data_IF_632817619873
#
_entry.id   IF_632817619873
#
_cell.length_a   1.000
_cell.length_b   1.000
_cell.length_c   1.000
_cell.angle_alpha   90.00
_cell.angle_beta   90.00
_cell.angle_gamma   90.00
#
_symmetry.space_group_name_H-M   'P 1'
#
loop_
_entity.id
_entity.type
_entity.pdbx_description
1 polymer ?
#
# COMPACT_ATOMS: atom_id res chain seq x y z
N UNK A 1 -1.63 -0.81 -28.96
CA UNK A 1 -2.84 -1.51 -28.42
C UNK A 1 -3.88 -0.09 -27.92
N UNK A 2 -4.82 -0.48 -27.81
CA UNK A 2 -5.85 0.64 -27.67
C UNK A 2 -6.43 0.47 -26.00
N UNK A 3 -6.00 1.75 -25.32
CA UNK A 3 -6.22 1.79 -23.96
C UNK A 3 -7.87 2.22 -23.76
N UNK A 4 -8.44 1.02 -22.90
CA UNK A 4 -9.99 1.44 -22.68
C UNK A 4 -10.16 3.04 -22.24
N UNK A 5 -11.51 3.50 -22.75
CA UNK A 5 -11.80 5.35 -22.63
C UNK A 5 -13.14 4.91 -21.13
N UNK A 6 -13.07 6.03 -20.48
CA UNK A 6 -13.95 5.84 -19.48
C UNK A 6 -13.54 5.05 -18.74
N UNK A 7 -12.61 4.58 -18.01
CA UNK A 7 -12.36 3.85 -17.13
C UNK A 7 -12.04 4.31 -15.83
N UNK A 8 -12.03 4.33 -14.36
CA UNK A 8 -11.69 4.32 -13.40
C UNK A 8 -9.63 3.56 -13.32
N UNK A 9 -9.23 4.11 -12.51
CA UNK A 9 -7.82 3.76 -12.62
C UNK A 9 -7.79 2.23 -11.86
N UNK A 10 -8.62 1.68 -11.23
CA UNK A 10 -9.29 0.04 -10.62
C UNK A 10 -9.14 -0.83 -11.81
N UNK A 11 -10.38 0.24 -13.08
CA UNK A 11 -10.59 -0.49 -14.08
C UNK A 11 -9.57 -0.73 -15.21
N UNK A 12 -8.79 0.59 -15.28
CA UNK A 12 -7.84 0.02 -15.93
C UNK A 12 -6.56 -0.62 -15.76
N UNK A 13 -6.10 -0.83 -14.29
CA UNK A 13 -5.46 -1.99 -13.72
C UNK A 13 -5.74 -3.55 -13.70
N UNK A 14 -7.09 -3.50 -13.56
CA UNK A 14 -7.80 -4.74 -14.17
C UNK A 14 -8.04 -5.38 -15.45
N UNK A 15 -8.08 -4.33 -16.33
CA UNK A 15 -7.76 -4.35 -17.69
C UNK A 15 -6.40 -4.82 -17.92
N UNK A 16 -5.30 -4.00 -17.45
CA UNK A 16 -4.19 -4.54 -18.16
C UNK A 16 -3.37 -5.90 -17.22
N UNK A 17 -4.09 -6.03 -16.09
CA UNK A 17 -3.36 -7.50 -15.35
C UNK A 17 -3.78 -8.34 -16.26
N UNK A 18 -5.42 -8.37 -16.87
CA UNK A 18 -6.22 -9.23 -17.55
C UNK A 18 -5.32 -9.36 -19.09
N UNK A 19 -4.63 -8.50 -19.76
CA UNK A 19 -4.35 -8.32 -20.82
C UNK A 19 -2.96 -8.80 -21.37
N UNK A 20 -1.67 -8.55 -19.94
CA UNK A 20 -0.64 -9.02 -20.30
C UNK A 20 -0.36 -9.54 -18.54
N UNK A 21 -0.65 -10.62 -18.16
CA UNK A 21 -0.19 -10.92 -16.98
C UNK A 21 1.08 -11.46 -17.01
N UNK A 22 1.97 -12.15 -17.89
CA UNK A 22 3.21 -12.37 -17.48
C UNK A 22 4.43 -11.83 -18.22
N UNK A 23 3.36 -10.31 -18.49
CA UNK A 23 4.66 -9.49 -18.87
C UNK A 23 5.25 -8.62 -17.38
N UNK A 24 5.97 -8.56 -17.74
CA UNK A 24 7.09 -7.48 -16.04
C UNK A 24 6.24 -6.00 -16.56
N UNK A 25 6.19 -5.85 -15.44
CA UNK A 25 5.23 -4.86 -14.77
C UNK A 25 6.22 -3.75 -14.15
N UNK A 26 6.90 -4.40 -13.67
CA UNK A 26 8.50 -3.33 -12.91
C UNK A 26 9.52 -4.13 -12.65
N UNK A 27 10.60 -3.65 -12.46
CA UNK A 27 11.87 -4.08 -11.73
C UNK A 27 12.22 -3.13 -10.72
N UNK A 28 12.73 -4.38 -9.63
CA UNK A 28 13.72 -2.99 -8.66
C UNK A 28 14.67 -3.82 -8.09
N UNK A 29 16.02 -3.50 -8.42
CA UNK A 29 17.65 -3.79 -8.18
C UNK A 29 17.35 -5.64 -9.17
N UNK A 30 17.12 -6.90 -8.42
CA UNK A 30 16.83 -8.27 -9.01
C UNK A 30 15.94 -8.76 -9.03
N UNK A 31 14.53 -7.89 -8.65
CA UNK A 31 13.79 -8.71 -8.10
C UNK A 31 12.96 -8.44 -9.64
N UNK A 32 11.92 -9.25 -10.14
CA UNK A 32 11.31 -8.98 -11.56
C UNK A 32 9.50 -8.90 -11.01
N UNK A 33 8.77 -8.18 -11.08
CA UNK A 33 7.43 -8.32 -10.85
C UNK A 33 6.34 -8.69 -12.00
N UNK A 34 5.82 -9.57 -12.59
CA UNK A 34 5.27 -9.43 -13.45
C UNK A 34 3.84 -8.99 -13.15
N UNK A 35 2.34 -8.48 -14.24
CA UNK A 35 1.62 -7.88 -14.03
C UNK A 35 0.36 -8.83 -13.25
N UNK A 36 0.53 -10.29 -13.03
CA UNK A 36 -0.35 -11.16 -12.72
C UNK A 36 0.09 -11.33 -11.23
N UNK A 37 2.12 -11.07 -11.14
CA UNK A 37 2.33 -10.77 -9.52
C UNK A 37 1.50 -9.59 -8.72
N UNK A 38 2.05 -8.78 -9.23
CA UNK A 38 1.40 -7.27 -9.07
C UNK A 38 -0.09 -7.55 -8.74
N UNK A 39 -1.07 -8.17 -8.93
CA UNK A 39 -2.37 -8.38 -9.00
C UNK A 39 -2.59 -9.06 -8.29
N UNK A 40 -1.62 -10.41 -8.10
CA UNK A 40 -1.64 -10.64 -6.48
C UNK A 40 -1.37 -10.22 -5.27
N UNK A 41 -0.39 -10.02 -5.26
CA UNK A 41 -0.06 -9.08 -4.20
C UNK A 41 -0.79 -8.01 -3.75
N UNK A 42 -1.43 -6.91 -4.74
CA UNK A 42 -2.27 -5.88 -4.47
C UNK A 42 -3.77 -6.62 -4.14
N UNK A 43 -3.69 -7.37 -4.66
CA UNK A 43 -5.28 -8.20 -3.89
C UNK A 43 -4.96 -8.43 -2.09
N UNK A 44 -3.57 -9.52 -2.54
CA UNK A 44 -3.63 -9.20 -0.69
C UNK A 44 -3.60 -8.56 0.39
N UNK A 45 -2.93 -7.54 -0.31
CA UNK A 45 -2.96 -6.17 0.51
C UNK A 45 -4.14 -5.33 0.65
N UNK A 46 -4.96 -5.71 -0.36
CA UNK A 46 -6.30 -5.09 0.03
C UNK A 46 -6.91 -5.86 0.73
N UNK A 47 -7.44 -7.34 0.85
CA UNK A 47 -7.97 -7.99 1.59
C UNK A 47 -7.15 -7.47 2.94
N UNK A 48 -5.58 -7.99 3.13
CA UNK A 48 -5.34 -7.50 4.62
C UNK A 48 -6.00 -5.70 5.53
N UNK A 49 -5.23 -5.06 4.56
CA UNK A 49 -6.41 -3.54 5.10
C UNK A 49 -8.22 -3.49 5.65
N UNK A 50 -8.60 -4.76 4.47
CA UNK A 50 -10.56 -4.92 4.69
C UNK A 50 -10.31 -5.74 6.04
N UNK A 51 -9.54 -6.70 6.56
CA UNK A 51 -9.54 -7.68 7.84
C UNK A 51 -8.89 -6.41 8.43
N UNK A 52 -7.96 -5.27 8.42
CA UNK A 52 -7.85 -5.08 9.50
C UNK A 52 -8.61 -3.72 10.01
N UNK A 53 -9.97 -3.74 9.44
CA UNK A 53 -11.17 -3.05 9.33
C UNK A 53 -11.32 -1.93 8.94
N UNK A 54 -10.43 -1.65 7.92
CA UNK A 54 -10.13 -0.22 6.77
C UNK A 54 -11.12 -0.26 6.40
N UNK A 55 -11.97 0.58 6.37
CA UNK A 55 -13.07 1.38 5.22
C UNK A 55 -12.72 2.55 4.28
N UNK A 56 -13.98 2.22 2.93
CA UNK A 56 -13.63 3.93 2.40
C UNK A 56 -12.77 4.64 2.92
N UNK A 57 -11.93 5.58 2.50
CA UNK A 57 -11.44 6.82 2.67
C UNK A 57 -10.97 6.38 4.21
N UNK A 58 -10.61 5.27 4.75
CA UNK A 58 -9.15 4.98 5.67
C UNK A 58 -7.99 5.27 5.15
N UNK A 59 -7.20 6.36 5.91
CA UNK A 59 -5.89 6.50 5.07
C UNK A 59 -4.73 5.23 6.12
N UNK A 60 -4.13 5.16 4.42
CA UNK A 60 -2.91 4.46 4.35
C UNK A 60 -1.39 5.07 4.28
N UNK A 61 -0.74 4.93 4.89
CA UNK A 61 0.48 5.84 4.87
C UNK A 61 1.73 4.69 4.74
N UNK A 62 2.49 5.26 3.32
CA UNK A 62 3.59 4.99 3.00
C UNK A 62 4.60 5.73 3.47
N UNK A 63 5.86 5.58 4.01
CA UNK A 63 6.76 5.80 4.70
C UNK A 63 7.89 5.21 4.23
N UNK A 64 8.56 5.56 3.17
CA UNK A 64 9.36 4.75 2.64
C UNK A 64 10.20 4.90 1.40
N UNK A 65 11.42 4.89 0.94
CA UNK A 65 11.70 5.00 -0.27
C UNK A 65 11.10 4.32 -1.46
N UNK A 66 10.73 4.64 -2.44
CA UNK A 66 10.23 3.71 -3.99
C UNK A 66 10.99 2.55 -3.84
N UNK A 67 10.23 1.58 -4.13
CA UNK A 67 10.68 -0.16 -4.29
C UNK A 67 9.50 -0.48 -5.33
N UNK A 68 9.25 -1.80 -5.55
CA UNK A 68 8.52 -2.58 -5.85
C UNK A 68 7.12 -2.55 -4.93
N UNK A 69 7.20 -2.92 -3.55
CA UNK A 69 6.87 -3.04 -2.39
C UNK A 69 5.57 -2.15 -2.61
N UNK A 70 6.29 -0.66 -2.90
CA UNK A 70 5.74 0.64 -3.32
C UNK A 70 4.35 0.60 -4.16
N UNK A 71 4.34 -0.07 -5.38
CA UNK A 71 3.47 0.03 -6.29
C UNK A 71 2.90 -1.36 -5.97
N UNK A 72 2.92 -2.05 -4.87
CA UNK A 72 1.98 -3.44 -4.44
C UNK A 72 1.10 -2.50 -3.36
N UNK A 73 1.75 -1.82 -2.51
CA UNK A 73 0.83 -1.11 -1.91
C UNK A 73 -0.10 0.28 -2.27
N UNK A 74 0.50 1.01 -2.80
CA UNK A 74 -0.16 2.25 -3.86
C UNK A 74 -1.40 1.34 -4.46
N UNK A 75 -1.20 0.23 -5.34
CA UNK A 75 -2.50 -0.80 -5.75
C UNK A 75 -3.58 -1.27 -5.02
N UNK A 76 -2.66 -2.26 -3.82
CA UNK A 76 -3.76 -2.28 -2.77
C UNK A 76 -4.74 -1.18 -2.18
N UNK A 77 -3.88 -0.05 -1.66
CA UNK A 77 -5.38 0.70 -1.00
C UNK A 77 -6.09 0.78 -2.30
N UNK A 78 -6.35 1.50 -3.54
CA UNK A 78 -6.53 1.56 -4.36
C UNK A 78 -7.73 0.73 -4.57
N UNK A 79 -7.56 -0.65 -4.29
CA UNK A 79 -8.31 -1.84 -4.60
C UNK A 79 -9.34 -1.92 -3.36
N UNK A 80 -8.74 -1.57 -2.42
CA UNK A 80 -9.62 -1.59 -1.01
C UNK A 80 -10.44 -0.29 -1.11
N UNK A 81 -10.26 0.57 -1.35
CA UNK A 81 -10.68 1.89 -1.45
C UNK A 81 -10.67 2.91 -0.94
N UNK A 82 -9.88 2.51 -0.21
CA UNK A 82 -8.67 3.28 0.76
C UNK A 82 -7.95 3.99 0.25
N UNK A 83 -7.19 4.85 0.70
CA UNK A 83 -6.62 6.68 0.66
C UNK A 83 -5.38 6.32 0.82
N UNK A 84 -4.30 6.29 -0.53
CA UNK A 84 -2.38 6.17 -0.18
C UNK A 84 -2.40 7.53 0.16
N UNK A 85 -1.16 7.91 1.28
CA UNK A 85 -0.80 9.36 2.01
C UNK A 85 0.82 8.70 2.14
N UNK A 86 1.68 9.40 0.86
CA UNK A 86 3.13 9.33 0.72
C UNK A 86 3.66 10.44 2.05
N UNK A 87 4.32 9.51 2.69
CA UNK A 87 5.19 10.48 3.60
C UNK A 87 6.79 10.45 3.04
N UNK A 88 7.11 11.99 2.66
CA UNK A 88 8.68 12.06 1.91
C UNK A 88 9.28 11.18 3.30
N UNK A 89 10.42 11.07 2.72
CA UNK A 89 11.06 9.87 3.61
C UNK A 89 12.04 10.87 4.04
N UNK A 90 12.43 12.36 3.28
CA UNK A 90 13.19 13.23 3.65
C UNK A 90 13.06 14.27 5.36
N UNK A 91 11.91 14.09 5.32
CA UNK A 91 11.30 14.50 6.38
C UNK A 91 11.86 14.18 8.14
N UNK A 92 12.02 15.01 8.45
CA UNK A 92 12.72 15.06 10.05
C UNK A 92 11.45 14.58 11.26
N UNK A 93 11.85 13.93 11.85
CA UNK A 93 10.63 12.92 12.72
C UNK A 93 9.72 13.70 13.07
N UNK A 94 9.36 15.02 13.64
CA UNK A 94 8.43 15.75 14.34
C UNK A 94 7.60 16.08 12.81
N UNK A 95 8.18 16.09 11.28
CA UNK A 95 7.40 16.35 10.42
C UNK A 95 6.79 15.37 9.70
N UNK A 96 7.39 14.50 10.28
CA UNK A 96 6.41 12.73 10.04
C UNK A 96 5.49 12.73 10.83
N UNK A 97 5.51 13.04 11.95
CA UNK A 97 4.17 12.81 13.29
C UNK A 97 3.24 13.56 12.86
N UNK A 98 3.59 15.18 12.21
CA UNK A 98 2.87 16.06 11.94
C UNK A 98 1.96 15.30 10.70
N UNK A 99 2.73 14.96 9.65
CA UNK A 99 1.65 14.30 8.05
C UNK A 99 1.01 13.41 8.58
N UNK A 100 1.57 12.60 9.53
CA UNK A 100 0.56 11.28 9.73
C UNK A 100 -0.18 11.41 10.79
N UNK A 101 -0.30 12.60 11.54
CA UNK A 101 -1.67 12.95 12.23
C UNK A 101 -1.96 13.51 11.50
N UNK A 102 -2.16 15.16 10.61
CA UNK A 102 -2.76 15.64 9.82
C UNK A 102 -3.71 14.84 8.95
N UNK A 103 -2.95 13.74 8.42
CA UNK A 103 -3.69 12.68 7.44
C UNK A 103 -4.37 11.68 8.12
N UNK A 104 -4.67 11.89 9.37
CA UNK A 104 -5.19 10.96 10.44
C UNK A 104 -4.99 9.36 9.97
N UNK A 105 -4.05 9.01 9.26
CA UNK A 105 -3.53 7.26 9.17
C UNK A 105 -3.78 6.67 9.97
N UNK A 106 -4.11 5.15 9.95
CA UNK A 106 -4.32 4.36 10.47
C UNK A 106 -3.25 3.38 10.56
N UNK A 107 -3.14 3.06 9.24
CA UNK A 107 -2.08 1.79 8.68
C UNK A 107 -1.01 2.39 8.23
N UNK A 108 0.64 2.44 8.52
CA UNK A 108 1.54 2.49 8.31
C UNK A 108 2.51 1.61 7.42
N UNK A 109 3.18 1.69 6.61
CA UNK A 109 3.71 0.68 5.93
C UNK A 109 5.16 1.86 5.59
N UNK A 110 6.49 1.03 6.61
CA UNK A 110 7.56 2.07 6.82
C UNK A 110 8.57 0.78 6.09
N UNK A 111 9.36 1.60 5.52
CA UNK A 111 10.84 1.13 5.07
C UNK A 111 11.49 1.17 6.21
N UNK A 112 12.62 -0.30 6.37
CA UNK A 112 13.77 -0.27 7.43
C UNK A 112 14.52 0.89 7.76
N UNK A 113 15.29 1.47 6.67
CA UNK A 113 15.79 2.64 6.84
C UNK A 113 14.92 3.59 8.17
N UNK A 114 13.65 3.65 8.03
CA UNK A 114 12.87 4.54 8.96
C UNK A 114 12.39 3.78 10.34
N UNK A 115 12.21 2.83 10.71
CA UNK A 115 11.95 2.34 11.96
C UNK A 115 12.60 2.82 13.12
N UNK A 116 13.90 3.10 13.18
CA UNK A 116 14.28 4.24 14.10
C UNK A 116 13.14 5.68 14.26
N UNK A 117 13.20 5.75 13.36
CA UNK A 117 12.72 7.53 13.40
C UNK A 117 11.05 7.35 13.68
N UNK A 118 9.80 5.97 13.03
CA UNK A 118 8.92 5.82 13.52
C UNK A 118 8.70 5.01 15.14
N UNK A 119 9.85 4.17 15.82
CA UNK A 119 10.60 4.37 17.05
C UNK A 119 10.10 5.24 18.06
N UNK A 120 10.56 6.61 17.56
CA UNK A 120 10.58 7.52 18.52
C UNK A 120 9.40 8.38 18.13
N UNK A 121 8.39 8.34 17.58
CA UNK A 121 7.58 9.30 17.28
C UNK A 121 6.26 8.04 17.56
N UNK A 122 6.06 6.90 17.74
CA UNK A 122 5.03 6.10 17.66
C UNK A 122 3.95 6.60 18.81
N UNK A 123 4.44 6.93 20.11
CA UNK A 123 3.57 7.08 21.19
C UNK A 123 2.89 8.31 20.90
N UNK A 124 3.24 9.47 20.07
CA UNK A 124 2.93 10.61 19.67
C UNK A 124 1.70 10.29 18.02
N UNK A 125 1.43 9.23 17.87
CA UNK A 125 0.87 8.68 16.66
C UNK A 125 -0.68 7.91 16.67
N UNK A 126 -1.69 8.60 18.30
CA UNK A 126 -2.87 7.66 18.41
C UNK A 126 -4.10 7.39 17.42
N UNK A 127 -4.14 7.54 16.31
CA UNK A 127 -4.52 7.47 14.95
C UNK A 127 -3.71 5.88 14.47
N UNK A 128 -2.53 6.02 14.50
CA UNK A 128 -2.07 4.83 14.16
C UNK A 128 -2.71 3.36 14.33
N UNK A 129 -2.85 2.14 13.95
CA UNK A 129 -3.47 1.15 14.60
C UNK A 129 -2.56 -0.06 14.40
N UNK A 130 -1.43 0.01 13.08
CA UNK A 130 -1.00 -1.16 12.74
C UNK A 130 0.38 -0.27 12.01
N UNK A 131 1.37 -1.16 12.26
CA UNK A 131 2.58 -0.83 11.91
C UNK A 131 3.37 -2.06 11.20
N UNK A 132 3.66 -2.19 9.63
CA UNK A 132 3.86 -2.86 9.01
C UNK A 132 5.38 -2.87 8.50
N UNK A 133 5.89 -3.44 8.80
CA UNK A 133 7.53 -2.91 8.47
C UNK A 133 7.91 -3.53 6.73
N UNK A 134 8.85 -3.13 5.96
CA UNK A 134 9.02 -3.59 4.77
C UNK A 134 10.17 -3.68 4.43
N UNK A 135 11.07 -4.75 4.03
CA UNK A 135 12.36 -4.92 3.62
C UNK A 135 13.04 -5.52 4.59
N UNK A 136 12.55 -5.53 6.28
CA UNK A 136 12.97 -6.57 7.34
C UNK A 136 12.09 -6.87 8.23
N UNK A 137 12.50 -7.50 9.17
CA UNK A 137 11.77 -7.63 10.30
C UNK A 137 12.03 -6.86 11.18
N UNK A 138 10.76 -6.57 12.30
CA UNK A 138 11.00 -5.80 13.38
C UNK A 138 10.34 -6.24 14.41
N UNK A 139 11.00 -5.98 15.82
CA UNK A 139 10.60 -6.95 16.66
C UNK A 139 9.01 -7.00 17.13
N UNK A 140 8.77 -5.29 17.31
CA UNK A 140 7.30 -4.97 17.55
C UNK A 140 6.60 -4.02 15.95
N UNK A 141 6.84 -4.12 14.86
CA UNK A 141 6.12 -4.42 13.74
C UNK A 141 5.90 -5.68 13.01
N UNK A 142 4.58 -5.46 12.13
CA UNK A 142 4.46 -7.08 11.76
C UNK A 142 4.95 -6.91 10.27
N UNK A 143 5.87 -8.21 10.14
CA UNK A 143 6.47 -8.17 8.80
C UNK A 143 5.36 -8.23 7.49
N UNK A 144 5.88 -7.43 6.41
CA UNK A 144 5.18 -6.81 5.38
C UNK A 144 4.86 -8.13 4.56
N UNK A 145 5.71 -8.92 4.24
CA UNK A 145 5.86 -10.26 3.14
C UNK A 145 5.03 -11.14 4.33
N UNK A 146 4.84 -12.09 5.25
CA UNK A 146 4.35 -13.06 5.65
C UNK A 146 2.76 -12.35 5.91
N UNK A 147 2.96 -10.96 6.67
CA UNK A 147 1.08 -10.67 6.52
C UNK A 147 0.70 -10.31 5.01
N UNK A 148 1.41 -10.11 4.34
CA UNK A 148 0.71 -9.96 2.97
C UNK A 148 0.12 -11.30 2.56
N UNK A 149 1.59 -11.97 2.43
CA UNK A 149 1.15 -13.38 1.89
C UNK A 149 0.17 -14.64 2.63
N UNK A 150 -0.52 -13.89 4.14
CA UNK A 150 -1.20 -14.90 4.55
C UNK A 150 -2.72 -13.96 4.54
N UNK A 151 -3.03 -13.24 3.26
CA UNK A 151 -3.82 -12.88 2.88
C UNK A 151 -4.43 -13.43 1.74
N UNK A 152 -5.78 -13.52 1.42
CA UNK A 152 -6.55 -14.10 -0.03
C UNK A 152 -6.03 -13.18 -0.93
N UNK A 153 -5.59 -14.06 -2.10
CA UNK A 153 -5.06 -13.86 -3.33
C UNK A 153 -6.22 -13.30 -4.34
N UNK A 154 -7.73 -13.69 -3.85
CA UNK A 154 -9.04 -13.22 -4.92
C UNK A 154 -9.13 -11.40 -4.89
N UNK A 155 -9.57 -11.06 -5.99
CA UNK A 155 -10.41 -9.80 -6.05
C UNK A 155 -11.10 -9.19 -5.27
N UNK A 156 -11.04 -8.27 -4.10
CA UNK A 156 -12.12 -8.46 -2.85
C UNK A 156 -13.49 -7.83 -2.74
N UNK A 157 -13.72 -8.04 -4.35
CA UNK A 157 -15.26 -8.05 -4.65
C UNK A 157 -15.79 -6.68 -4.29
N UNK A 158 -14.88 -5.59 -4.12
CA UNK A 158 -15.57 -4.23 -3.48
C UNK A 158 -15.93 -3.69 -5.11
N UNK A 159 -16.73 -2.28 -5.54
CA UNK A 159 -17.32 -1.66 -6.60
C UNK A 159 -15.80 -0.78 -6.39
N UNK A 160 -15.39 -0.39 -7.72
CA UNK A 160 -14.43 0.95 -7.71
C UNK A 160 -15.22 2.39 -7.11
N UNK A 161 -14.44 2.97 -6.47
CA UNK A 161 -14.82 4.43 -6.50
C UNK A 161 -14.78 4.92 -7.58
N UNK A 162 -16.31 5.79 -7.59
CA UNK A 162 -16.00 7.10 -8.57
C UNK A 162 -14.73 7.85 -8.89
N UNK A 163 -14.37 8.20 -10.06
CA UNK A 163 -13.55 9.25 -10.46
C UNK A 163 -13.28 10.76 -9.69
N UNK A 164 -14.57 11.01 -8.97
CA UNK A 164 -14.93 12.35 -7.98
C UNK A 164 -14.37 12.01 -6.22
N UNK A 165 -13.89 10.50 -6.12
CA UNK A 165 -13.38 10.47 -4.52
C UNK A 165 -12.07 10.27 -3.77
N UNK A 166 -11.60 11.24 -5.17
CA UNK A 166 -9.52 11.61 -5.24
C UNK A 166 -9.72 13.29 -4.64
#
# INVERSE_FOLDING_TARGET
MKIPENKTLQELFAWRFAKTPDSVAHKFLDRETTYKDLNIYSNQIANGLINLGCKSDTRIAYYGKNSDYFFECIIGTLKSNTVAVGVNWRLAPPEVSYVLNDSESEVLFVGEEFYPIIGQILDDLPKIKKVIAIDGGHEKFQDFISWRDSQESSAPGLKSSDDDDI
#
